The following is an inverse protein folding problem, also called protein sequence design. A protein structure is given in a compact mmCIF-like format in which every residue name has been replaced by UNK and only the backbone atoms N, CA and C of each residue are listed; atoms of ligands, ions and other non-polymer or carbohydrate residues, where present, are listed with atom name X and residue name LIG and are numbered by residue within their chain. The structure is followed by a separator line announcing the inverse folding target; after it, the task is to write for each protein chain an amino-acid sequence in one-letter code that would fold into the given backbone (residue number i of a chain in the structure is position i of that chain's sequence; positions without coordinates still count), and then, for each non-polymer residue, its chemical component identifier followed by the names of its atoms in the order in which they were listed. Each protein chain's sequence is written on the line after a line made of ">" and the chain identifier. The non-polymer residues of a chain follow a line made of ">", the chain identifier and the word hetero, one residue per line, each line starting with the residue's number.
data_IF_179692663767
#
_entry.id   IF_179692663767
#
_cell.length_a   1.000
_cell.length_b   1.000
_cell.length_c   1.000
_cell.angle_alpha   90.00
_cell.angle_beta   90.00
_cell.angle_gamma   90.00
#
_symmetry.space_group_name_H-M   'P 1'
#
loop_
_entity.id
_entity.type
_entity.pdbx_description
1 polymer ?
#
# COMPACT_ATOMS: atom_id res chain seq x y z
N UNK A 1 -40.83 -11.97 28.26
CA UNK A 1 -40.50 -10.53 28.17
C UNK A 1 -40.76 -9.63 26.82
N UNK A 2 -41.44 -8.66 26.60
CA UNK A 2 -41.95 -7.38 25.87
C UNK A 2 -40.24 -6.86 25.09
N UNK A 3 -40.10 -7.72 24.26
CA UNK A 3 -38.83 -6.37 23.65
C UNK A 3 -39.09 -5.51 22.76
N UNK A 4 -39.08 -4.48 23.33
CA UNK A 4 -39.60 -2.95 22.32
C UNK A 4 -38.82 -3.44 20.73
N UNK A 5 -39.37 -3.09 20.06
CA UNK A 5 -38.62 -3.15 18.48
C UNK A 5 -37.66 -2.05 18.57
N UNK A 6 -37.54 -1.08 19.20
CA UNK A 6 -36.35 0.20 19.38
C UNK A 6 -35.15 -0.95 19.93
N UNK A 7 -35.47 -1.71 20.71
CA UNK A 7 -34.06 -2.21 21.76
C UNK A 7 -33.44 -3.65 20.27
N UNK A 8 -34.24 -4.16 19.39
CA UNK A 8 -33.61 -4.98 18.63
C UNK A 8 -33.23 -4.65 17.36
N UNK A 9 -33.81 -3.20 16.52
CA UNK A 9 -32.68 -2.40 15.93
C UNK A 9 -31.40 -1.43 16.25
N UNK A 10 -31.33 -0.89 17.52
CA UNK A 10 -30.36 -0.32 18.43
C UNK A 10 -29.62 -1.48 18.25
N UNK A 11 -30.22 -3.16 18.60
CA UNK A 11 -28.67 -3.92 19.22
C UNK A 11 -28.27 -4.23 16.88
N UNK A 12 -29.11 -4.11 16.45
CA UNK A 12 -28.31 -4.53 15.43
C UNK A 12 -27.63 -3.37 14.64
N UNK A 13 -27.67 -1.88 14.95
CA UNK A 13 -27.29 -0.90 14.75
C UNK A 13 -25.61 -0.90 15.25
N UNK A 14 -25.45 -1.43 17.02
CA UNK A 14 -24.44 -1.49 17.04
C UNK A 14 -23.30 -2.24 16.70
N UNK A 15 -24.36 -4.01 16.12
CA UNK A 15 -23.47 -4.84 15.82
C UNK A 15 -23.07 -4.41 14.49
N UNK A 16 -23.74 -4.19 13.60
CA UNK A 16 -23.20 -3.73 12.26
C UNK A 16 -21.76 -2.71 12.20
N UNK A 17 -22.08 -1.42 13.04
CA UNK A 17 -21.36 -0.15 13.39
C UNK A 17 -20.03 -0.95 13.93
N UNK A 18 -20.26 -1.84 14.93
CA UNK A 18 -19.19 -2.51 15.54
C UNK A 18 -18.37 -3.22 14.63
N UNK A 19 -18.71 -3.97 13.53
CA UNK A 19 -18.24 -4.83 12.70
C UNK A 19 -17.33 -3.78 11.45
N UNK A 20 -18.10 -2.69 11.34
CA UNK A 20 -17.49 -1.70 10.15
C UNK A 20 -16.39 -1.37 10.97
N UNK A 21 -16.25 -1.06 12.66
CA UNK A 21 -14.74 -0.54 12.93
C UNK A 21 -14.05 -1.49 13.29
N UNK A 22 -14.02 -2.57 13.99
CA UNK A 22 -13.37 -4.13 14.49
C UNK A 22 -13.10 -5.27 13.96
N UNK A 23 -13.94 -5.05 12.54
CA UNK A 23 -13.72 -6.25 11.80
C UNK A 23 -15.25 -7.08 12.39
N UNK A 24 -15.91 -8.12 11.38
CA UNK A 24 -16.60 -9.15 11.98
C UNK A 24 -16.59 -9.85 13.08
N UNK A 25 -15.19 -10.28 13.27
CA UNK A 25 -15.03 -10.86 14.74
C UNK A 25 -15.21 -10.09 15.85
N UNK A 26 -14.11 -9.00 16.34
CA UNK A 26 -14.17 -8.33 17.33
C UNK A 26 -15.34 -7.50 17.27
N UNK A 27 -15.72 -7.07 16.09
CA UNK A 27 -16.96 -6.32 15.96
C UNK A 27 -18.46 -6.89 16.95
N UNK A 28 -18.19 -8.20 16.49
CA UNK A 28 -19.33 -9.05 17.54
C UNK A 28 -19.41 -9.29 19.01
N UNK A 29 -17.90 -9.47 19.53
CA UNK A 29 -17.39 -9.64 20.77
C UNK A 29 -17.87 -7.87 21.39
N UNK A 30 -16.92 -7.11 20.64
CA UNK A 30 -17.63 -5.83 21.93
C UNK A 30 -19.36 -5.78 21.48
N UNK A 31 -19.62 -6.13 20.84
CA UNK A 31 -21.38 -5.73 20.73
C UNK A 31 -22.45 -6.66 21.73
N UNK A 32 -21.75 -8.02 21.94
CA UNK A 32 -22.16 -8.83 22.82
C UNK A 32 -22.00 -8.62 24.39
N UNK A 33 -20.11 -8.02 24.85
CA UNK A 33 -19.97 -7.01 25.31
C UNK A 33 -21.27 -6.33 25.91
N UNK A 34 -21.08 -5.17 24.99
CA UNK A 34 -22.14 -3.95 25.45
C UNK A 34 -23.64 -4.12 25.91
N UNK A 35 -24.45 -5.37 25.08
CA UNK A 35 -25.66 -6.01 25.31
C UNK A 35 -25.57 -6.45 26.22
N UNK A 36 -24.68 -6.98 26.93
CA UNK A 36 -24.86 -8.08 28.15
C UNK A 36 -24.42 -7.17 29.41
N UNK A 37 -24.05 -6.24 29.31
CA UNK A 37 -24.15 -4.66 30.19
C UNK A 37 -25.39 -4.31 30.32
N UNK A 38 -25.57 -3.42 29.06
CA UNK A 38 -27.57 -3.21 28.95
C UNK A 38 -28.03 -4.41 29.36
N UNK A 39 -28.62 -5.41 29.43
CA UNK A 39 -28.98 -6.49 30.14
C UNK A 39 -29.12 -6.89 31.26
N UNK A 40 -27.41 -6.50 32.21
CA UNK A 40 -27.19 -6.44 33.18
C UNK A 40 -27.78 -5.06 34.04
N UNK A 41 -27.66 -4.25 33.33
CA UNK A 41 -28.18 -2.71 33.60
C UNK A 41 -29.92 -2.83 33.86
N UNK A 42 -30.44 -3.59 33.24
CA UNK A 42 -31.97 -3.19 32.72
C UNK A 42 -32.44 -4.14 33.90
N UNK A 43 -31.94 -5.17 34.32
CA UNK A 43 -32.28 -5.88 35.11
C UNK A 43 -32.03 -5.55 36.90
N UNK A 44 -31.82 -4.13 37.05
CA UNK A 44 -31.47 -3.82 38.21
C UNK A 44 -32.37 -3.35 38.72
N UNK A 45 -33.34 -3.56 39.60
CA UNK A 45 -34.52 -2.51 40.31
C UNK A 45 -34.34 -1.02 40.57
N UNK A 46 -35.53 -0.25 40.44
CA UNK A 46 -35.86 1.02 40.66
C UNK A 46 -35.65 1.55 41.99
N UNK A 47 -34.81 2.10 42.66
CA UNK A 47 -34.38 2.36 43.68
C UNK A 47 -33.46 1.90 44.52
N UNK A 48 -32.36 0.84 44.16
CA UNK A 48 -30.83 0.54 45.10
C UNK A 48 -30.24 1.47 44.30
N UNK A 49 -29.17 2.25 45.04
CA UNK A 49 -28.25 2.34 44.61
C UNK A 49 -27.44 1.29 43.88
N UNK A 50 -27.09 1.73 42.45
CA UNK A 50 -26.07 0.58 41.75
C UNK A 50 -24.64 0.90 43.08
N UNK A 51 -24.60 -0.10 42.97
CA UNK A 51 -23.07 0.10 44.44
C UNK A 51 -21.81 0.50 43.27
N UNK A 52 -21.53 1.88 43.75
CA UNK A 52 -20.31 2.37 42.88
C UNK A 52 -19.79 1.93 42.56
N UNK A 53 -19.48 0.62 43.15
CA UNK A 53 -18.06 -0.67 42.66
C UNK A 53 -18.49 -1.77 41.29
N UNK A 54 -19.98 -2.11 41.91
CA UNK A 54 -20.98 -2.51 40.17
C UNK A 54 -20.96 -1.44 39.08
N UNK A 55 -20.62 -0.11 39.16
CA UNK A 55 -21.20 0.65 38.05
C UNK A 55 -19.58 0.78 37.48
N UNK A 56 -18.87 1.18 38.66
CA UNK A 56 -17.24 1.12 38.31
C UNK A 56 -16.94 0.06 37.56
N UNK A 57 -17.01 -1.07 37.86
CA UNK A 57 -16.08 -2.15 37.67
C UNK A 57 -16.60 -2.07 36.19
N UNK A 58 -17.80 -2.11 36.07
CA UNK A 58 -17.94 -3.01 34.25
C UNK A 58 -17.84 -1.67 33.35
N UNK A 59 -18.17 -0.53 33.75
CA UNK A 59 -17.85 0.74 33.05
C UNK A 59 -16.00 0.45 32.83
N UNK A 60 -15.26 0.61 33.45
CA UNK A 60 -14.05 -0.01 33.14
C UNK A 60 -13.53 -1.19 32.49
N UNK A 61 -14.49 -2.19 32.55
CA UNK A 61 -14.43 -3.66 32.16
C UNK A 61 -14.54 -2.93 30.09
N UNK A 62 -15.66 -2.10 30.17
CA UNK A 62 -16.02 -1.64 28.52
C UNK A 62 -14.72 -1.16 28.39
N UNK A 63 -14.45 -0.05 29.12
CA UNK A 63 -13.18 0.95 28.73
C UNK A 63 -12.00 -0.21 28.10
N UNK A 64 -11.95 -0.99 29.15
CA UNK A 64 -10.60 -1.90 29.06
C UNK A 64 -10.69 -2.90 27.45
N UNK A 65 -12.06 -3.28 27.27
CA UNK A 65 -12.57 -3.90 26.37
C UNK A 65 -12.35 -3.46 24.93
N UNK A 66 -12.92 -1.92 24.98
CA UNK A 66 -12.75 -1.14 24.01
C UNK A 66 -11.54 -0.77 23.68
N UNK A 67 -10.31 -0.33 24.29
CA UNK A 67 -8.95 -0.26 24.68
C UNK A 67 -7.79 -1.40 23.90
N UNK A 68 -8.45 -2.66 24.57
CA UNK A 68 -8.01 -3.92 24.13
C UNK A 68 -8.33 -4.13 22.99
N UNK A 69 -9.57 -4.03 21.85
CA UNK A 69 -10.13 -4.10 21.11
C UNK A 69 -9.15 -3.28 19.89
N UNK A 70 -9.28 -2.15 20.39
CA UNK A 70 -8.52 -0.89 19.49
C UNK A 70 -7.05 -1.49 19.51
N UNK A 71 -6.35 -1.76 20.13
CA UNK A 71 -4.86 -2.01 20.32
C UNK A 71 -4.68 -3.34 19.77
N UNK A 72 -5.79 -4.35 19.62
CA UNK A 72 -5.42 -5.46 19.12
C UNK A 72 -5.36 -5.54 17.53
N UNK A 73 -6.86 -4.46 17.40
CA UNK A 73 -7.23 -4.39 15.90
C UNK A 73 -5.90 -3.86 15.36
N UNK A 74 -5.58 -2.68 16.01
CA UNK A 74 -4.00 -1.94 15.78
C UNK A 74 -2.93 -2.21 15.21
N UNK A 75 -2.89 -3.38 15.99
CA UNK A 75 -1.40 -4.39 15.97
C UNK A 75 -1.68 -4.90 14.89
N UNK A 76 -3.23 -5.55 14.60
CA UNK A 76 -3.56 -6.74 13.79
C UNK A 76 -3.18 -5.54 12.36
N UNK A 77 -3.82 -4.57 12.42
CA UNK A 77 -3.91 -3.73 11.48
C UNK A 77 -2.39 -3.49 10.64
N UNK A 78 -2.09 -3.05 11.31
CA UNK A 78 -0.19 -3.24 11.55
C UNK A 78 0.45 -4.40 10.86
N UNK A 79 0.02 -5.24 11.06
CA UNK A 79 0.91 -6.90 10.78
C UNK A 79 -0.05 -6.87 9.51
N UNK A 80 -1.13 -6.93 8.83
CA UNK A 80 -1.68 -6.84 7.58
C UNK A 80 -1.71 -5.63 7.19
N UNK A 81 -0.92 -4.44 7.33
CA UNK A 81 -0.93 -3.15 6.49
C UNK A 81 0.87 -3.36 6.32
N UNK A 82 1.42 -2.90 7.18
CA UNK A 82 2.74 -2.99 7.45
C UNK A 82 3.64 -3.95 6.86
N UNK A 83 3.40 -5.52 7.44
CA UNK A 83 4.22 -6.75 6.57
C UNK A 83 4.20 -6.44 4.97
N UNK A 84 3.01 -6.29 4.29
CA UNK A 84 2.93 -6.30 3.02
C UNK A 84 4.02 -5.45 2.69
N UNK A 85 3.48 -4.42 3.21
CA UNK A 85 4.82 -2.92 2.25
C UNK A 85 6.23 -3.56 2.64
N UNK A 86 6.41 -3.97 3.65
CA UNK A 86 7.93 -4.64 3.78
C UNK A 86 7.82 -5.65 2.57
N UNK A 87 7.17 -6.60 2.43
CA UNK A 87 7.43 -7.63 1.08
C UNK A 87 7.21 -6.77 -0.31
N UNK A 88 6.52 -5.73 -0.21
CA UNK A 88 6.15 -5.56 -1.58
C UNK A 88 7.25 -4.66 -2.22
N UNK A 89 8.20 -3.52 -1.10
CA UNK A 89 9.50 -2.89 -1.59
C UNK A 89 10.47 -4.05 -2.00
N UNK A 90 10.65 -5.42 -0.75
CA UNK A 90 11.63 -6.03 -1.53
C UNK A 90 11.57 -7.45 -3.13
N UNK A 91 9.95 -7.00 -3.48
CA UNK A 91 9.31 -7.88 -4.60
C UNK A 91 9.59 -7.09 -5.78
N UNK A 92 9.36 -5.67 -5.73
CA UNK A 92 9.87 -4.58 -6.85
C UNK A 92 11.75 -4.71 -6.79
N UNK A 93 12.88 -4.65 -6.05
CA UNK A 93 13.65 -5.45 -5.70
C UNK A 93 14.41 -6.22 -6.60
N UNK A 94 13.46 -7.31 -6.10
CA UNK A 94 13.82 -8.54 -6.78
C UNK A 94 13.86 -9.20 -8.35
N UNK A 95 12.26 -8.62 -8.49
CA UNK A 95 11.79 -8.28 -9.89
C UNK A 95 13.17 -7.56 -10.77
N UNK A 96 13.15 -6.25 -10.71
CA UNK A 96 14.40 -5.63 -11.42
C UNK A 96 15.67 -6.05 -11.01
N UNK A 97 16.27 -6.94 -10.41
CA UNK A 97 17.40 -7.87 -10.28
C UNK A 97 17.38 -9.30 -11.17
N UNK A 98 16.18 -9.27 -11.01
CA UNK A 98 15.56 -10.77 -12.28
C UNK A 98 15.63 -10.19 -13.91
N UNK A 99 15.35 -8.95 -14.21
CA UNK A 99 15.30 -8.33 -15.28
C UNK A 99 16.42 -8.44 -15.65
N UNK A 100 17.63 -7.91 -14.35
CA UNK A 100 19.61 -8.08 -15.00
C UNK A 100 19.96 -9.46 -15.45
N UNK A 101 19.61 -10.20 -14.13
CA UNK A 101 19.69 -11.61 -14.42
C UNK A 101 19.48 -12.08 -16.01
N UNK A 102 18.04 -11.84 -16.40
CA UNK A 102 17.63 -12.27 -17.51
C UNK A 102 18.55 -11.35 -18.97
N UNK A 103 18.99 -10.06 -18.84
CA UNK A 103 20.17 -9.30 -19.37
C UNK A 103 21.45 -10.11 -19.49
N UNK A 104 21.76 -10.83 -18.52
CA UNK A 104 23.17 -11.36 -18.03
C UNK A 104 23.05 -12.69 -19.14
N UNK A 105 22.32 -13.61 -18.80
CA UNK A 105 22.06 -14.72 -19.58
C UNK A 105 22.18 -14.56 -20.73
N UNK A 106 21.51 -13.28 -21.55
CA UNK A 106 21.30 -13.02 -22.95
C UNK A 106 22.66 -13.01 -23.29
N UNK A 107 23.56 -11.83 -22.38
CA UNK A 107 24.92 -11.83 -22.56
C UNK A 107 25.82 -12.57 -23.15
N UNK A 108 25.46 -13.42 -21.87
CA UNK A 108 26.46 -15.08 -21.70
C UNK A 108 25.76 -15.88 -22.96
N UNK A 109 25.10 -15.89 -23.94
CA UNK A 109 24.69 -16.35 -24.71
C UNK A 109 24.94 -15.69 -25.97
N UNK A 110 24.93 -14.69 -26.34
CA UNK A 110 25.04 -13.91 -27.68
C UNK A 110 26.47 -13.13 -27.69
N UNK A 111 27.25 -12.86 -26.19
CA UNK A 111 28.44 -12.13 -26.46
C UNK A 111 28.09 -10.60 -25.93
N UNK A 112 27.08 -10.05 -26.07
CA UNK A 112 26.72 -8.80 -26.19
C UNK A 112 25.34 -9.03 -25.44
N UNK A 113 25.30 -7.89 -24.32
CA UNK A 113 23.46 -7.49 -23.96
C UNK A 113 22.80 -6.86 -25.60
N UNK A 114 21.28 -7.33 -25.12
CA UNK A 114 20.56 -6.73 -26.37
C UNK A 114 20.76 -5.48 -26.65
N UNK A 115 20.29 -4.85 -27.86
CA UNK A 115 20.63 -3.53 -27.55
C UNK A 115 18.97 -2.69 -27.09
N UNK A 116 19.33 -1.73 -26.52
CA UNK A 116 17.57 -1.36 -26.14
C UNK A 116 16.93 -1.33 -26.90
N UNK A 117 16.71 -1.18 -28.10
CA UNK A 117 16.08 -1.09 -29.44
C UNK A 117 16.71 -1.54 -30.78
N UNK A 118 15.88 -2.97 -31.10
CA UNK A 118 16.37 -3.77 -31.98
C UNK A 118 15.15 -3.68 -33.56
N UNK A 119 15.54 -3.32 -34.64
CA UNK A 119 15.23 -3.57 -35.72
C UNK A 119 14.76 -2.44 -36.35
N UNK A 120 14.09 -1.83 -37.59
CA UNK A 120 13.53 -1.40 -38.61
C UNK A 120 14.33 -0.02 -38.25
N UNK A 121 14.25 1.55 -38.50
CA UNK A 121 14.77 2.33 -38.66
C UNK A 121 14.65 3.22 -37.16
N UNK A 122 15.49 4.21 -36.70
CA UNK A 122 15.78 4.95 -35.81
C UNK A 122 13.95 5.77 -34.99
N UNK A 123 13.92 5.64 -36.20
CA UNK A 123 12.02 6.43 -35.82
C UNK A 123 10.91 5.44 -36.06
N UNK A 124 11.27 4.28 -36.48
CA UNK A 124 10.39 3.08 -36.04
C UNK A 124 11.03 1.82 -35.23
N UNK A 125 11.21 1.56 -33.90
CA UNK A 125 11.79 0.93 -33.88
C UNK A 125 11.13 -0.44 -33.95
N UNK A 126 11.50 -2.00 -34.19
CA UNK A 126 10.38 -3.20 -33.71
C UNK A 126 10.61 -3.47 -32.98
N UNK A 127 11.23 -4.30 -32.05
CA UNK A 127 11.90 -5.20 -30.77
C UNK A 127 12.18 -4.03 -29.66
N UNK A 128 11.81 -4.22 -28.02
CA UNK A 128 12.19 -3.88 -27.07
C UNK A 128 13.27 -5.11 -26.61
N UNK A 129 14.08 -4.36 -26.00
CA UNK A 129 15.15 -5.34 -24.83
C UNK A 129 14.55 -6.70 -24.05
N UNK A 130 13.43 -6.10 -24.05
CA UNK A 130 12.32 -6.62 -22.98
C UNK A 130 12.29 -8.13 -23.92
N UNK A 131 11.58 -7.65 -25.09
CA UNK A 131 11.02 -9.56 -25.65
C UNK A 131 12.31 -9.88 -26.02
N UNK A 132 13.85 -9.24 -26.16
CA UNK A 132 15.16 -10.17 -26.34
C UNK A 132 15.35 -10.90 -25.35
N UNK A 133 15.14 -10.58 -23.84
CA UNK A 133 15.19 -11.62 -22.82
C UNK A 133 14.26 -12.79 -22.39
N UNK A 134 13.07 -12.51 -22.91
CA UNK A 134 12.24 -13.70 -22.69
C UNK A 134 12.37 -14.83 -22.86
N UNK A 135 13.58 -15.56 -23.82
CA UNK A 135 13.52 -17.11 -23.20
C UNK A 135 14.68 -16.95 -22.11
N UNK A 136 15.45 -16.34 -21.58
CA UNK A 136 16.01 -15.90 -20.31
C UNK A 136 15.50 -15.76 -19.25
N UNK A 137 14.48 -15.65 -19.09
CA UNK A 137 13.16 -15.81 -17.84
C UNK A 137 13.17 -17.12 -17.66
N UNK A 138 13.23 -18.13 -18.75
CA UNK A 138 12.82 -19.17 -18.15
C UNK A 138 11.08 -19.57 -17.85
N UNK A 139 10.80 -20.11 -17.05
CA UNK A 139 9.96 -20.72 -16.50
C UNK A 139 9.01 -19.88 -15.52
N UNK A 140 9.41 -18.39 -15.44
CA UNK A 140 9.50 -17.61 -14.56
C UNK A 140 8.42 -16.56 -15.29
N UNK A 141 8.49 -16.60 -16.76
CA UNK A 141 7.79 -15.31 -17.86
C UNK A 141 6.64 -15.87 -18.25
N UNK A 142 6.76 -17.33 -17.91
CA UNK A 142 5.63 -18.28 -18.92
C UNK A 142 5.62 -18.82 -20.27
N UNK A 143 5.98 -20.05 -20.61
CA UNK A 143 6.67 -20.56 -22.27
C UNK A 143 5.55 -20.43 -23.24
N UNK A 144 4.23 -19.45 -22.84
CA UNK A 144 2.99 -19.48 -23.75
C UNK A 144 3.76 -17.65 -24.42
N UNK A 145 4.45 -16.73 -23.72
CA UNK A 145 4.78 -15.39 -23.67
C UNK A 145 5.74 -15.49 -25.17
N UNK A 146 6.81 -16.57 -25.18
CA UNK A 146 7.69 -16.70 -26.15
C UNK A 146 7.00 -17.30 -27.56
N UNK A 147 6.28 -18.24 -27.31
CA UNK A 147 6.11 -19.10 -28.50
C UNK A 147 4.88 -18.15 -29.71
N UNK A 148 3.94 -17.05 -28.96
CA UNK A 148 3.13 -16.64 -29.81
C UNK A 148 3.49 -14.88 -30.63
N UNK A 149 4.98 -14.61 -29.83
CA UNK A 149 5.47 -13.20 -30.53
C UNK A 149 6.17 -13.44 -31.47
N UNK A 150 5.47 -12.42 -32.61
CA UNK A 150 6.38 -12.48 -34.07
C UNK A 150 7.86 -11.11 -34.36
N UNK A 151 8.76 -11.98 -34.02
CA UNK A 151 10.33 -11.13 -34.28
C UNK A 151 9.70 -11.06 -35.66
N UNK A 152 9.15 -11.49 -36.57
CA UNK A 152 9.62 -10.82 -37.76
C UNK A 152 8.63 -9.61 -38.21
N UNK A 153 7.86 -9.48 -37.24
CA UNK A 153 6.79 -8.02 -37.53
C UNK A 153 7.27 -6.77 -36.25
N UNK A 154 6.49 -5.71 -36.49
CA UNK A 154 6.85 -4.57 -35.76
C UNK A 154 5.98 -4.79 -34.26
N UNK A 155 6.74 -4.13 -33.28
CA UNK A 155 5.46 -4.51 -32.04
C UNK A 155 4.47 -4.19 -31.79
N UNK A 156 3.94 -3.22 -32.77
CA UNK A 156 2.32 -2.65 -33.08
C UNK A 156 1.88 -3.06 -34.24
N UNK A 157 2.46 -4.62 -34.72
CA UNK A 157 1.70 -4.79 -35.52
C UNK A 157 0.54 -5.48 -35.18
N UNK A 158 -0.79 -5.62 -35.43
CA UNK A 158 -2.13 -6.57 -35.19
C UNK A 158 -1.57 -7.76 -34.16
N UNK A 159 -0.57 -8.37 -34.63
CA UNK A 159 -0.52 -9.73 -34.56
C UNK A 159 -0.14 -9.71 -33.08
N UNK A 160 1.29 -8.91 -33.05
CA UNK A 160 1.99 -8.28 -31.53
C UNK A 160 0.95 -7.39 -30.60
N UNK A 161 0.03 -7.07 -30.84
CA UNK A 161 -1.00 -6.43 -30.01
C UNK A 161 -2.10 -7.29 -29.53
N UNK A 162 -2.48 -7.91 -30.52
CA UNK A 162 -3.78 -9.27 -30.30
C UNK A 162 -3.27 -10.07 -29.61
N UNK A 163 -1.92 -10.19 -28.85
CA UNK A 163 -1.30 -11.21 -28.19
C UNK A 163 -2.39 -11.56 -26.66
N UNK A 164 -2.70 -12.84 -26.71
CA UNK A 164 -3.69 -13.15 -26.22
C UNK A 164 -3.23 -13.38 -24.68
N UNK A 165 -2.26 -13.56 -24.03
CA UNK A 165 -1.65 -13.40 -22.72
C UNK A 165 -0.93 -12.11 -22.29
N UNK A 166 -1.33 -11.91 -20.90
CA UNK A 166 -1.02 -10.57 -20.26
C UNK A 166 0.70 -10.19 -20.06
N UNK A 167 1.06 -9.20 -20.03
CA UNK A 167 2.00 -9.14 -19.53
C UNK A 167 2.82 -10.11 -19.08
N UNK A 168 4.37 -10.57 -19.01
CA UNK A 168 4.82 -11.27 -17.91
C UNK A 168 4.98 -10.59 -16.93
N UNK A 169 4.60 -11.31 -15.77
CA UNK A 169 4.67 -10.85 -14.19
C UNK A 169 5.70 -10.22 -13.57
N UNK A 170 7.16 -10.49 -14.35
CA UNK A 170 8.25 -9.90 -14.39
C UNK A 170 8.78 -8.67 -14.51
N UNK A 171 8.17 -8.19 -15.30
CA UNK A 171 7.99 -6.55 -16.49
C UNK A 171 7.10 -6.04 -15.48
N UNK A 172 6.33 -6.40 -14.56
CA UNK A 172 5.28 -5.81 -13.56
C UNK A 172 5.99 -5.44 -11.81
N UNK A 173 6.22 -3.99 -11.58
CA UNK A 173 6.22 -4.12 -10.23
C UNK A 173 4.81 -4.29 -9.37
N UNK A 174 4.91 -5.58 -8.68
CA UNK A 174 4.31 -6.12 -7.73
C UNK A 174 3.71 -5.04 -6.82
N UNK A 175 3.76 -3.65 -6.60
CA UNK A 175 3.17 -2.59 -5.83
C UNK A 175 2.24 -1.99 -7.00
N UNK A 176 2.82 -1.83 -8.17
CA UNK A 176 1.69 -0.97 -9.36
C UNK A 176 0.45 -2.21 -9.55
N UNK A 177 0.32 -3.12 -9.68
CA UNK A 177 -0.50 -4.45 -9.46
C UNK A 177 -1.23 -3.93 -8.31
N UNK A 178 -1.49 -3.41 -6.99
CA UNK A 178 -2.36 -3.01 -6.69
C UNK A 178 -2.86 -1.83 -6.22
N UNK A 179 -2.13 -0.96 -7.19
CA UNK A 179 -2.77 0.82 -7.22
C UNK A 179 -3.78 0.91 -8.22
N UNK A 180 -3.43 0.16 -9.74
CA UNK A 180 -3.81 0.90 -11.28
C UNK A 180 -5.21 0.42 -11.56
N UNK A 181 -5.92 -1.09 -10.38
CA UNK A 181 -6.91 -1.73 -11.26
C UNK A 181 -6.59 -2.50 -12.47
N UNK A 182 -7.87 -3.23 -13.15
CA UNK A 182 -7.42 -3.94 -14.08
C UNK A 182 -6.66 -3.72 -15.53
N UNK A 183 -6.45 -2.28 -15.74
CA UNK A 183 -6.03 -1.67 -16.57
C UNK A 183 -4.57 -2.31 -16.82
N UNK A 184 -3.72 -2.46 -16.02
CA UNK A 184 -1.81 -2.82 -15.29
C UNK A 184 -1.27 -3.85 -16.27
N UNK A 185 -2.36 -4.34 -17.00
CA UNK A 185 -2.14 -5.84 -17.66
C UNK A 185 -0.75 -6.14 -18.34
N UNK A 186 -0.65 -4.54 -19.66
CA UNK A 186 0.22 -4.49 -20.77
C UNK A 186 1.53 -3.47 -20.39
N UNK A 187 1.69 -2.83 -19.89
CA UNK A 187 2.37 -2.19 -19.45
C UNK A 187 3.51 -2.04 -18.18
N UNK A 188 4.78 -2.27 -18.79
CA UNK A 188 6.27 -2.37 -17.80
C UNK A 188 6.05 -1.53 -16.60
N UNK A 189 7.06 -1.74 -15.09
CA UNK A 189 7.26 -0.63 -14.53
C UNK A 189 8.63 -0.96 -14.33
N UNK A 190 9.56 -1.55 -15.89
CA UNK A 190 11.13 -0.99 -15.39
C UNK A 190 11.72 -0.49 -16.93
N UNK A 191 12.42 0.56 -16.72
CA UNK A 191 12.79 1.01 -18.41
C UNK A 191 14.41 0.75 -18.16
N UNK A 192 15.09 0.74 -19.04
CA UNK A 192 16.59 1.14 -19.23
C UNK A 192 16.76 2.28 -20.09
N UNK A 193 17.80 2.50 -19.36
CA UNK A 193 18.89 4.15 -19.54
C UNK A 193 19.85 4.06 -20.78
N UNK A 194 19.40 4.69 -21.75
CA UNK A 194 20.06 4.71 -23.07
C UNK A 194 20.58 6.03 -23.44
N UNK A 195 21.81 6.05 -24.18
CA UNK A 195 22.41 7.33 -25.04
C UNK A 195 21.35 8.53 -25.28
N UNK A 196 22.05 9.59 -25.16
CA UNK A 196 21.18 10.65 -25.54
C UNK A 196 21.10 10.82 -26.85
N UNK A 197 22.33 10.64 -27.62
CA UNK A 197 22.59 10.43 -28.95
C UNK A 197 22.26 9.27 -30.07
N UNK A 198 21.79 8.15 -29.35
CA UNK A 198 21.02 7.42 -29.63
C UNK A 198 20.88 6.27 -28.89
N UNK A 199 19.59 5.98 -29.40
CA UNK A 199 18.38 5.11 -28.53
C UNK A 199 18.53 3.96 -28.38
N UNK A 200 19.79 3.25 -29.01
CA UNK A 200 19.76 2.09 -29.45
C UNK A 200 21.30 1.52 -28.62
N UNK A 201 21.78 2.28 -28.47
CA UNK A 201 23.20 2.35 -27.39
C UNK A 201 22.32 2.52 -25.87
N UNK A 202 23.23 1.82 -24.95
CA UNK A 202 22.97 1.73 -23.29
C UNK A 202 23.96 3.27 -23.47
N UNK A 203 23.41 4.24 -22.17
CA UNK A 203 23.84 5.22 -22.09
C UNK A 203 25.49 4.75 -21.03
N UNK A 204 25.60 4.07 -20.51
CA UNK A 204 26.78 3.37 -19.81
C UNK A 204 27.12 2.04 -20.38
N UNK A 205 28.84 0.91 -19.79
CA UNK A 205 29.10 0.10 -19.85
C UNK A 205 28.25 -1.41 -19.86
N UNK A 206 27.68 -0.86 -18.72
CA UNK A 206 26.62 -1.62 -18.22
C UNK A 206 25.02 -1.45 -17.70
N UNK A 207 24.01 -2.16 -18.38
CA UNK A 207 22.44 -2.35 -18.47
C UNK A 207 22.23 -1.25 -17.35
N UNK A 208 21.50 0.02 -17.07
CA UNK A 208 21.00 0.60 -15.75
C UNK A 208 19.92 0.09 -16.23
N UNK A 209 18.80 -0.12 -15.23
CA UNK A 209 17.41 -0.19 -15.18
C UNK A 209 16.68 0.49 -14.31
N UNK A 210 15.75 1.13 -14.26
CA UNK A 210 14.78 2.08 -13.16
C UNK A 210 13.51 2.13 -13.44
N UNK A 211 12.99 1.83 -11.91
CA UNK A 211 11.84 1.53 -11.91
C UNK A 211 10.90 3.15 -12.43
N UNK A 212 9.97 2.87 -13.12
CA UNK A 212 8.68 4.00 -13.66
C UNK A 212 7.83 3.47 -12.96
N UNK A 213 6.56 4.52 -12.40
CA UNK A 213 5.12 4.40 -11.93
C UNK A 213 4.54 4.51 -13.08
N UNK A 214 4.69 5.61 -14.54
CA UNK A 214 3.88 5.22 -16.11
C UNK A 214 4.78 4.56 -16.92
N UNK A 215 4.47 3.37 -16.80
CA UNK A 215 4.77 2.49 -17.75
C UNK A 215 4.59 2.68 -19.12
N UNK A 216 5.34 1.87 -19.81
CA UNK A 216 5.47 1.75 -21.47
C UNK A 216 4.66 0.72 -21.77
N UNK A 217 4.17 -0.05 -23.08
CA UNK A 217 3.68 -1.33 -23.21
C UNK A 217 4.93 -2.02 -22.84
N UNK A 218 4.55 -3.38 -22.48
CA UNK A 218 6.02 -3.70 -22.22
C UNK A 218 6.76 -4.30 -23.90
N UNK A 219 6.39 -4.22 -24.65
CA UNK A 219 7.14 -5.01 -26.06
C UNK A 219 7.41 -3.66 -26.38
N UNK A 220 6.88 -2.70 -26.36
CA UNK A 220 7.06 -1.00 -26.86
C UNK A 220 8.56 -1.02 -26.67
N UNK A 221 9.25 -0.57 -28.01
CA UNK A 221 10.67 -0.14 -27.70
C UNK A 221 10.76 1.20 -27.28
N UNK A 222 10.86 1.64 -26.23
CA UNK A 222 10.55 3.00 -25.45
C UNK A 222 11.41 2.55 -24.39
N UNK A 223 12.09 3.17 -24.23
CA UNK A 223 13.26 3.48 -22.45
C UNK A 223 13.61 4.89 -22.36
N UNK A 224 14.58 5.28 -21.49
CA UNK A 224 14.71 6.55 -21.25
C UNK A 224 15.72 7.10 -21.29
N UNK A 225 16.19 8.15 -22.15
CA UNK A 225 17.28 9.21 -22.70
C UNK A 225 18.21 9.56 -21.14
N UNK A 226 19.09 9.89 -21.02
CA UNK A 226 20.24 9.57 -19.83
C UNK A 226 19.34 11.12 -19.06
N UNK A 227 18.64 12.38 -20.23
CA UNK A 227 18.06 13.05 -19.43
C UNK A 227 16.94 13.27 -19.13
N UNK A 228 15.98 12.45 -19.73
CA UNK A 228 14.68 12.07 -18.97
C UNK A 228 15.09 11.06 -17.49
N UNK A 229 16.15 10.20 -17.59
CA UNK A 229 16.40 9.39 -15.93
C UNK A 229 17.05 10.66 -15.14
N UNK A 230 17.87 11.90 -15.81
CA UNK A 230 18.14 12.75 -14.53
C UNK A 230 16.39 13.27 -13.93
N UNK A 231 15.81 13.61 -15.40
CA UNK A 231 14.51 14.62 -14.76
C UNK A 231 13.46 13.65 -13.81
N UNK A 232 14.02 12.18 -13.95
CA UNK A 232 12.96 11.66 -13.31
C UNK A 232 13.80 11.89 -11.78
N UNK A 233 14.48 11.49 -12.42
CA UNK A 233 15.34 11.64 -10.68
C UNK A 233 15.13 12.80 -9.55
N UNK A 234 14.64 13.72 -10.52
CA UNK A 234 14.86 15.42 -10.15
C UNK A 234 13.34 16.19 -9.99
N UNK A 235 12.09 15.45 -11.10
CA UNK A 235 10.84 16.00 -10.62
C UNK A 235 9.70 15.68 -9.98
N UNK A 236 10.07 14.46 -9.65
CA UNK A 236 9.30 13.28 -8.62
C UNK A 236 7.38 13.67 -9.56
N UNK A 237 6.92 14.42 -10.87
CA UNK A 237 5.26 14.25 -11.10
C UNK A 237 5.43 12.18 -11.07
N UNK A 238 6.09 11.89 -11.42
CA UNK A 238 6.06 10.06 -11.78
C UNK A 238 6.26 9.81 -10.74
N UNK A 239 5.45 9.45 -9.47
CA UNK A 239 5.48 9.43 -7.97
C UNK A 239 6.02 8.29 -7.27
N UNK A 240 6.82 7.36 -8.61
CA UNK A 240 7.13 5.81 -8.24
C UNK A 240 5.89 5.17 -7.01
N UNK A 241 6.48 4.21 -6.50
CA UNK A 241 5.77 3.95 -5.55
C UNK A 241 5.78 4.53 -4.01
N UNK A 242 4.98 5.72 -3.81
CA UNK A 242 5.13 6.23 -2.72
C UNK A 242 4.88 5.59 -1.29
N UNK A 243 5.98 5.26 -0.77
CA UNK A 243 6.08 4.25 0.82
C UNK A 243 4.55 4.86 1.43
N UNK A 244 3.73 4.25 1.90
CA UNK A 244 2.28 4.10 2.33
C UNK A 244 3.29 3.51 3.80
N UNK A 245 2.84 3.48 5.05
CA UNK A 245 3.34 2.93 5.84
C UNK A 245 2.23 3.13 6.55
N UNK A 246 1.18 2.04 6.45
CA UNK A 246 -0.41 1.59 6.60
C UNK A 246 -0.70 1.49 8.29
N UNK A 247 -1.67 2.30 8.73
CA UNK A 247 -2.26 1.74 9.86
C UNK A 247 -3.49 2.04 9.74
N UNK A 248 -4.58 1.74 11.24
CA UNK A 248 -5.96 1.92 11.18
C UNK A 248 -6.31 3.71 11.39
N UNK A 249 -5.86 4.67 12.25
CA UNK A 249 -6.14 5.32 12.22
C UNK A 249 -5.36 6.52 11.52
N UNK A 250 -4.42 6.09 11.23
CA UNK A 250 -3.61 7.41 10.11
C UNK A 250 -2.51 6.16 9.27
N UNK A 251 -2.09 6.91 8.66
CA UNK A 251 -0.59 6.00 7.58
C UNK A 251 0.22 7.41 7.50
N UNK A 252 1.48 6.63 7.24
CA UNK A 252 2.71 8.10 7.08
C UNK A 252 3.00 7.85 5.74
N UNK A 253 2.71 8.32 4.71
CA UNK A 253 2.99 8.43 3.39
C UNK A 253 4.47 9.16 3.59
N UNK A 254 5.36 8.56 2.58
CA UNK A 254 6.87 8.62 2.86
C UNK A 254 7.45 9.56 1.23
N UNK A 255 7.57 10.91 1.84
CA UNK A 255 8.11 11.37 0.20
C UNK A 255 9.43 12.21 0.59
N UNK A 256 10.27 12.40 -0.52
CA UNK A 256 9.90 12.16 -1.90
C UNK A 256 9.86 9.99 -2.38
N UNK A 257 9.09 9.75 -3.28
CA UNK A 257 8.42 7.96 -3.23
C UNK A 257 10.55 7.66 -4.15
N UNK A 258 10.35 6.41 -3.52
CA UNK A 258 11.94 5.74 -4.08
C UNK A 258 11.61 4.78 -5.38
N UNK A 259 12.53 4.57 -5.95
CA UNK A 259 12.48 3.87 -7.03
C UNK A 259 13.64 2.70 -7.08
N UNK A 260 13.42 1.64 -7.59
CA UNK A 260 14.57 0.65 -7.54
C UNK A 260 15.01 0.61 -8.55
N UNK A 261 16.44 0.80 -8.78
CA UNK A 261 17.02 1.14 -9.61
C UNK A 261 18.55 0.06 -9.71
N UNK A 262 18.58 -0.96 -10.62
CA UNK A 262 19.70 -1.66 -10.70
C UNK A 262 20.45 -1.80 -11.84
N UNK A 263 21.73 -1.98 -11.75
CA UNK A 263 22.91 -2.25 -12.78
C UNK A 263 23.56 -3.77 -12.34
N UNK A 264 24.56 -3.86 -13.47
CA UNK A 264 25.40 -4.95 -13.48
C UNK A 264 27.11 -4.38 -13.08
N UNK A 265 27.54 -4.62 -12.35
CA UNK A 265 28.91 -3.93 -11.91
C UNK A 265 29.47 -4.46 -12.98
N UNK A 266 30.67 -3.36 -13.65
CA UNK A 266 31.29 -3.65 -14.42
C UNK A 266 32.84 -4.59 -13.78
N UNK A 267 32.96 -4.69 -12.39
CA UNK A 267 34.18 -4.90 -12.14
C UNK A 267 34.15 -6.40 -11.53
N UNK A 268 32.81 -7.15 -11.22
CA UNK A 268 33.19 -8.39 -10.68
C UNK A 268 31.10 -8.84 -11.71
N UNK A 269 30.95 -8.00 -12.78
CA UNK A 269 29.76 -8.67 -12.90
C UNK A 269 28.29 -9.10 -12.17
N UNK A 270 28.70 -8.19 -10.61
CA UNK A 270 27.42 -8.50 -9.73
C UNK A 270 26.22 -7.89 -10.38
N UNK A 271 24.65 -8.33 -10.01
CA UNK A 271 23.80 -7.39 -10.29
C UNK A 271 23.74 -6.89 -8.75
N UNK A 272 23.76 -5.59 -8.75
CA UNK A 272 23.59 -4.69 -7.43
C UNK A 272 21.82 -3.88 -8.09
N UNK A 273 21.10 -3.92 -6.92
CA UNK A 273 20.65 -2.91 -6.43
C UNK A 273 20.16 -1.63 -5.71
N UNK A 274 19.55 -0.52 -5.88
CA UNK A 274 19.88 0.59 -4.96
C UNK A 274 18.42 0.84 -5.25
N UNK A 275 17.76 1.90 -3.87
CA UNK A 275 17.02 2.70 -4.03
C UNK A 275 17.59 4.06 -3.92
N UNK A 276 16.91 4.78 -5.04
CA UNK A 276 17.14 6.20 -5.18
C UNK A 276 15.80 7.15 -5.07
N UNK A 277 15.81 7.88 -4.16
CA UNK A 277 15.08 8.92 -3.81
C UNK A 277 15.32 9.82 -5.01
N UNK A 278 14.20 10.87 -4.95
CA UNK A 278 14.55 12.58 -5.99
C UNK A 278 15.60 13.05 -4.89
N UNK A 279 16.56 13.74 -5.82
CA UNK A 279 17.82 14.74 -5.95
C UNK A 279 17.12 15.97 -6.15
N UNK A 280 17.80 17.25 -5.47
CA UNK A 280 17.42 18.56 -5.40
C UNK A 280 17.92 19.18 -6.52
N UNK A 281 19.61 18.21 -6.79
CA UNK A 281 20.54 18.44 -7.71
C UNK A 281 20.46 17.66 -8.81
N UNK A 282 20.10 18.39 -10.30
CA UNK A 282 20.22 17.73 -11.47
C UNK A 282 21.83 16.98 -11.70
N UNK A 283 22.88 17.37 -11.37
CA UNK A 283 24.03 16.69 -10.61
C UNK A 283 24.47 15.46 -9.98
N UNK A 284 23.56 15.58 -9.00
CA UNK A 284 24.04 14.43 -7.96
C UNK A 284 22.87 13.60 -8.68
N UNK A 285 22.09 13.22 -9.72
CA UNK A 285 21.59 12.48 -10.24
C UNK A 285 22.54 12.03 -11.42
N UNK A 286 23.06 12.88 -12.05
CA UNK A 286 23.55 12.03 -13.04
C UNK A 286 25.57 11.64 -12.24
N UNK A 287 25.64 11.91 -11.32
CA UNK A 287 26.60 11.29 -10.81
C UNK A 287 26.56 10.12 -9.97
N UNK A 288 25.24 9.93 -9.19
CA UNK A 288 24.77 8.62 -9.14
C UNK A 288 24.91 7.61 -10.23
N UNK A 289 24.48 8.15 -11.54
CA UNK A 289 23.94 7.21 -13.35
C UNK A 289 25.19 6.80 -13.46
N UNK A 290 26.81 7.92 -13.49
CA UNK A 290 27.65 7.52 -13.71
C UNK A 290 28.36 6.93 -12.75
N UNK A 291 28.56 6.73 -11.70
CA UNK A 291 28.83 5.77 -10.42
C UNK A 291 28.42 4.59 -10.85
N UNK A 292 26.92 4.10 -10.60
CA UNK A 292 26.31 2.96 -10.88
C UNK A 292 27.28 2.34 -12.69
N UNK A 293 26.96 3.11 -13.33
CA UNK A 293 27.45 2.81 -14.52
C UNK A 293 29.23 2.07 -14.95
N UNK A 294 30.03 2.91 -14.10
CA UNK A 294 31.25 2.54 -13.38
C UNK A 294 31.92 1.49 -12.71
N UNK A 295 30.36 1.34 -11.67
CA UNK A 295 30.71 0.17 -10.36
C UNK A 295 31.49 1.15 -9.69
N UNK A 296 31.74 2.63 -9.24
CA UNK A 296 32.13 2.80 -8.25
C UNK A 296 31.16 2.79 -6.98
N UNK A 297 31.62 3.25 -5.71
CA UNK A 297 30.76 3.52 -4.88
C UNK A 297 29.86 4.63 -4.86
N UNK A 298 28.74 4.70 -4.41
CA UNK A 298 27.90 6.00 -4.79
C UNK A 298 27.13 6.08 -3.21
N UNK A 299 27.28 5.67 -2.31
CA UNK A 299 26.76 5.47 -0.91
C UNK A 299 26.93 7.31 -0.29
N UNK A 300 28.07 8.08 -0.35
CA UNK A 300 27.93 9.54 -0.53
C UNK A 300 27.23 10.70 -1.65
N UNK A 301 26.73 9.92 -2.51
CA UNK A 301 25.95 10.43 -3.33
C UNK A 301 24.51 10.14 -2.88
N UNK A 302 24.19 9.21 -2.60
CA UNK A 302 22.70 8.55 -1.96
C UNK A 302 22.55 9.32 -0.49
N UNK A 303 23.49 9.21 0.37
CA UNK A 303 23.71 10.59 1.30
C UNK A 303 23.00 11.94 1.17
N UNK A 304 23.11 12.37 -0.34
CA UNK A 304 22.45 13.85 -0.43
C UNK A 304 21.01 13.62 -1.07
N UNK A 305 20.69 12.57 -1.27
CA UNK A 305 19.19 12.83 -1.95
C UNK A 305 17.98 13.47 -0.87
N UNK A 306 16.98 13.88 -1.62
CA UNK A 306 16.67 14.95 -0.29
C UNK A 306 15.81 14.10 1.06
N UNK A 307 15.73 14.84 1.57
CA UNK A 307 15.85 14.33 2.96
C UNK A 307 13.93 13.99 3.07
N UNK A 308 14.14 12.73 4.27
CA UNK A 308 12.78 11.91 4.04
C UNK A 308 11.81 12.67 4.94
N UNK A 309 10.85 13.44 4.14
CA UNK A 309 9.46 13.68 5.42
C UNK A 309 8.56 12.67 5.02
N UNK A 310 7.79 12.47 6.08
CA UNK A 310 7.07 11.84 6.93
C UNK A 310 5.62 12.69 6.43
N UNK A 311 4.65 12.18 6.01
CA UNK A 311 3.89 13.51 5.59
C UNK A 311 1.99 12.32 6.36
N UNK A 312 1.66 12.70 7.92
CA UNK A 312 0.61 11.50 8.43
C UNK A 312 -0.70 12.06 7.16
N UNK A 313 -1.39 11.20 6.92
CA UNK A 313 -2.43 10.75 6.27
C UNK A 313 -3.70 10.16 7.40
N UNK A 314 -4.68 11.27 7.90
CA UNK A 314 -5.63 10.58 8.99
C UNK A 314 -6.61 9.97 8.70
N UNK A 315 -6.90 8.54 8.92
CA UNK A 315 -7.90 7.82 8.05
C UNK A 315 -9.74 8.25 9.22
N UNK A 316 -10.19 9.70 8.56
CA UNK A 316 -11.45 10.39 9.57
C UNK A 316 -12.56 9.24 9.20
N UNK A 317 -12.22 8.79 8.16
CA UNK A 317 -13.43 7.60 8.71
C UNK A 317 -13.65 6.65 9.21
N UNK A 318 -12.35 6.35 9.98
CA UNK A 318 -11.97 5.10 10.57
C UNK A 318 -12.21 6.24 12.16
N UNK A 319 -11.72 6.78 12.28
CA UNK A 319 -11.90 7.56 13.84
C UNK A 319 -13.74 8.02 14.01
N UNK A 320 -14.37 8.38 13.01
CA UNK A 320 -15.66 8.65 12.83
C UNK A 320 -16.57 7.18 12.80
N UNK A 321 -16.32 6.54 12.65
CA UNK A 321 -16.75 5.21 12.79
C UNK A 321 -17.02 4.38 14.21
N UNK A 322 -15.47 4.71 14.83
CA UNK A 322 -15.30 4.36 16.20
C UNK A 322 -16.33 5.39 17.07
N UNK A 323 -15.80 6.92 17.18
CA UNK A 323 -16.96 7.63 17.69
C UNK A 323 -18.44 7.25 17.36
N UNK A 324 -18.71 7.04 16.18
CA UNK A 324 -20.52 6.67 15.75
C UNK A 324 -20.74 5.22 17.15
N UNK A 325 -19.71 4.08 16.99
CA UNK A 325 -19.45 2.80 18.00
C UNK A 325 -20.22 3.50 19.41
N UNK A 326 -19.09 4.28 20.05
CA UNK A 326 -19.05 4.86 21.13
C UNK A 326 -20.42 5.43 21.51
N UNK A 327 -20.69 6.41 20.62
CA UNK A 327 -22.22 7.16 21.27
C UNK A 327 -23.27 6.25 21.21
N UNK A 328 -23.24 5.48 19.78
CA UNK A 328 -24.30 4.12 20.06
C UNK A 328 -24.66 3.61 21.75
N UNK A 329 -22.77 3.09 21.69
CA UNK A 329 -23.25 2.19 22.98
C UNK A 329 -23.46 2.63 24.33
N UNK A 330 -23.58 4.11 24.47
CA UNK A 330 -23.52 4.74 25.67
C UNK A 330 -25.07 5.44 25.57
N UNK A 331 -25.80 5.77 24.68
CA UNK A 331 -26.92 6.42 24.53
C UNK A 331 -28.06 5.55 25.41
N UNK A 332 -28.66 3.98 25.44
CA UNK A 332 -29.36 3.22 26.78
C UNK A 332 -28.85 3.73 27.86
N UNK A 333 -27.49 3.35 28.12
CA UNK A 333 -26.99 4.04 29.69
C UNK A 333 -27.51 5.40 30.31
N UNK A 334 -27.35 6.64 29.21
CA UNK A 334 -27.83 7.65 29.57
C UNK A 334 -29.45 8.00 29.43
N UNK A 335 -29.90 7.18 29.03
CA UNK A 335 -31.62 7.24 28.76
C UNK A 335 -32.14 6.36 30.14
N UNK A 336 -31.38 5.32 30.43
CA UNK A 336 -31.75 4.64 31.48
C UNK A 336 -31.50 5.57 33.03
N UNK A 337 -30.61 6.34 32.65
CA UNK A 337 -29.70 6.97 34.46
C UNK A 337 -30.90 8.55 34.43
N UNK A 338 -31.13 9.16 33.21
CA UNK A 338 -32.06 9.67 33.39
C UNK A 338 -33.57 9.51 33.76
N UNK A 339 -34.20 8.28 33.40
CA UNK A 339 -35.65 7.90 34.11
C UNK A 339 -35.32 7.46 35.41
N UNK A 340 -34.07 6.77 35.64
CA UNK A 340 -33.96 6.64 37.20
C UNK A 340 -34.09 8.17 38.15
N UNK A 341 -33.13 8.99 37.75
CA UNK A 341 -32.94 9.83 38.28
C UNK A 341 -34.55 10.69 38.52
N UNK A 342 -35.50 10.42 37.34
CA UNK A 342 -36.84 11.03 37.70
C UNK A 342 -37.71 10.29 38.57
N UNK A 343 -37.74 8.97 38.62
CA UNK A 343 -38.36 7.63 39.15
C UNK A 343 -37.84 8.40 41.14
N UNK A 344 -36.76 8.22 41.59
CA UNK A 344 -36.05 8.39 42.43
C UNK A 344 -36.37 10.49 42.93
N UNK A 345 -36.82 11.22 42.26
CA UNK A 345 -36.72 12.30 42.67
C UNK A 345 -38.60 12.27 42.88
N UNK A 346 -39.33 11.83 41.89
CA UNK A 346 -41.11 11.55 42.21
C UNK A 346 -41.06 10.46 43.58
N UNK A 347 -40.07 9.47 43.97
CA UNK A 347 -39.95 9.52 45.74
C UNK A 347 -39.94 9.83 46.57
N UNK A 348 -38.73 11.04 46.36
CA UNK A 348 -38.66 11.92 47.36
C UNK A 348 -39.85 12.90 47.60
N UNK A 349 -40.44 13.31 46.35
CA UNK A 349 -41.66 14.17 46.42
C UNK A 349 -42.75 13.43 47.23
N UNK A 350 -43.33 11.88 47.14
CA UNK A 350 -44.30 11.12 47.68
C UNK A 350 -44.04 11.12 49.20
N UNK A 351 -42.43 11.05 49.75
CA UNK A 351 -41.85 10.83 51.05
C UNK A 351 -41.64 12.33 51.68
N UNK A 352 -41.59 12.93 51.15
CA UNK A 352 -42.05 14.53 51.84
C UNK A 352 -43.21 14.74 52.80
N UNK A 353 -42.49 14.42 54.54
CA UNK A 353 -43.82 14.67 55.61
C UNK A 353 -44.89 15.49 54.94
N UNK A 354 -46.16 15.64 55.24
CA UNK A 354 -47.24 16.98 55.48
C UNK A 354 -47.05 17.74 55.65
N UNK A 355 -46.35 19.04 55.25
CA UNK A 355 -45.93 19.90 56.27
C UNK A 355 -47.15 20.06 57.20
N UNK A 356 -46.92 20.55 58.78
CA UNK A 356 -48.14 20.45 59.12
C UNK A 356 -48.64 21.74 59.12
N UNK A 357 -49.99 21.59 58.97
CA UNK A 357 -50.92 22.04 58.38
C UNK A 357 -51.09 23.50 59.81
N UNK A 358 -50.69 24.52 59.28
CA UNK A 358 -50.69 26.03 60.39
C UNK A 358 -51.87 26.76 60.73
#
# INVERSE_FOLDING_TARGET
>A
MRFRLITVVYAFALFAASMVVAGVLFGGITTALILAYWGRLSRQPVGEPISGAAAGCLATAIATTIAVGIALFSVCTFLETGLPHIHDNYACRERITLLLAGLDSHKAANGNWPPVMRGGSPETPWHSWRTAILPQLGNFAGTAATSNYHEDEPWNSKKNLEFPEPMPREFECPRRALDAGSDASATTSYLRIHANDDPRRDAFESPILVEVARGVHWTQPKDLSLDEAIDLLTTSDDAGHADVIGGYFWSQLVLPPRRAMAYISPQDGSATSVWARQFDDPADARALLAAMGQGQSFEEIVARERPTNHRPVVHWRNIYGVMAVAVIALLPGIVLRRERRAARAAMALSDAPDSPAT
#
